data_IF_364703586367
#
_entry.id   IF_364703586367
#
_cell.length_a   1.000
_cell.length_b   1.000
_cell.length_c   1.000
_cell.angle_alpha   90.00
_cell.angle_beta   90.00
_cell.angle_gamma   90.00
#
_symmetry.space_group_name_H-M   'P 1'
#
loop_
_entity.id
_entity.type
_entity.pdbx_description
1 polymer ?
#
# COMPACT_ATOMS: atom_id res chain seq x y z
N UNK A 1 -19.96 -9.57 24.34
CA UNK A 1 -20.02 -10.30 23.00
C UNK A 1 -19.70 -11.62 23.49
N UNK A 2 -20.28 -12.56 23.06
CA UNK A 2 -20.32 -14.07 23.76
C UNK A 2 -18.59 -14.37 22.59
N UNK A 3 -17.74 -15.91 23.28
CA UNK A 3 -16.63 -15.92 22.62
C UNK A 3 -16.82 -17.19 21.43
N UNK A 4 -18.23 -17.21 21.06
CA UNK A 4 -18.75 -17.41 19.86
C UNK A 4 -18.96 -16.00 18.77
N UNK A 5 -19.79 -15.35 19.41
CA UNK A 5 -19.63 -14.07 18.27
C UNK A 5 -18.36 -12.98 18.23
N UNK A 6 -17.51 -13.39 19.07
CA UNK A 6 -16.42 -12.74 18.82
C UNK A 6 -15.60 -14.12 17.52
N UNK A 7 -15.68 -15.22 17.99
CA UNK A 7 -14.84 -16.25 16.28
C UNK A 7 -15.16 -15.86 15.58
N UNK A 8 -16.93 -15.38 15.09
CA UNK A 8 -17.13 -15.65 14.25
C UNK A 8 -16.69 -14.21 13.41
N UNK A 9 -16.35 -12.92 14.05
CA UNK A 9 -15.82 -11.94 13.81
C UNK A 9 -14.76 -12.24 13.34
N UNK A 10 -14.19 -12.80 13.75
CA UNK A 10 -12.45 -13.04 13.27
C UNK A 10 -12.19 -13.84 12.13
N UNK A 11 -13.39 -14.85 11.76
CA UNK A 11 -13.70 -15.64 10.68
C UNK A 11 -14.09 -15.06 9.15
N UNK A 12 -14.45 -13.62 9.72
CA UNK A 12 -15.05 -12.67 8.98
C UNK A 12 -14.14 -11.30 8.66
N UNK A 13 -12.82 -11.51 9.07
CA UNK A 13 -11.89 -10.35 9.23
C UNK A 13 -10.85 -10.34 7.62
N UNK A 14 -10.84 -10.78 6.94
CA UNK A 14 -10.37 -10.95 5.45
C UNK A 14 -11.60 -9.67 4.97
N UNK A 15 -12.39 -8.99 4.91
CA UNK A 15 -13.25 -7.64 4.45
C UNK A 15 -11.84 -6.62 5.44
N UNK A 16 -11.58 -5.95 4.30
CA UNK A 16 -10.29 -4.74 4.71
C UNK A 16 -11.04 -3.26 4.36
N UNK A 17 -10.80 -2.33 4.62
CA UNK A 17 -11.15 -0.89 4.57
C UNK A 17 -11.16 -0.34 3.02
N UNK A 18 -11.92 0.08 2.25
CA UNK A 18 -11.59 0.70 0.88
C UNK A 18 -12.34 2.47 0.92
N UNK A 19 -11.25 3.21 0.23
CA UNK A 19 -11.50 4.46 -0.04
C UNK A 19 -11.48 4.73 -1.61
N UNK A 20 -12.24 6.03 -1.86
CA UNK A 20 -11.67 5.96 -3.05
C UNK A 20 -10.83 7.43 -3.01
N UNK A 21 -9.93 8.06 -3.34
CA UNK A 21 -9.51 8.99 -3.58
C UNK A 21 -9.32 9.85 -5.04
N UNK A 22 -9.34 10.77 -5.24
CA UNK A 22 -9.12 11.79 -6.70
C UNK A 22 -7.51 12.03 -6.66
N UNK A 23 -6.98 11.74 -7.96
CA UNK A 23 -5.71 12.52 -8.10
C UNK A 23 -6.27 13.79 -9.26
N UNK A 24 -6.31 14.95 -8.48
CA UNK A 24 -6.62 16.22 -9.38
C UNK A 24 -6.03 16.24 -10.20
N UNK A 25 -4.37 16.08 -10.72
CA UNK A 25 -3.60 16.53 -11.64
C UNK A 25 -4.53 15.49 -12.79
N UNK A 26 -4.41 14.46 -12.65
CA UNK A 26 -5.07 13.65 -13.39
C UNK A 26 -6.22 13.14 -13.59
N UNK A 27 -6.76 14.39 -12.72
CA UNK A 27 -8.59 13.96 -12.88
C UNK A 27 -9.84 12.64 -12.28
N UNK A 28 -9.00 11.62 -12.25
CA UNK A 28 -9.11 10.48 -11.90
C UNK A 28 -8.85 9.89 -10.62
N UNK A 29 -10.20 9.35 -10.07
CA UNK A 29 -10.80 8.62 -9.11
C UNK A 29 -9.95 7.21 -9.10
N UNK A 30 -9.08 6.95 -7.86
CA UNK A 30 -8.13 5.80 -7.47
C UNK A 30 -9.13 5.05 -5.71
N UNK A 31 -9.47 4.01 -6.88
CA UNK A 31 -10.26 3.30 -5.02
C UNK A 31 -9.16 2.01 -4.70
N UNK A 32 -8.53 2.10 -3.22
CA UNK A 32 -7.63 1.55 -2.33
C UNK A 32 -8.30 0.91 -1.75
N UNK A 33 -7.33 -0.47 -0.89
CA UNK A 33 -8.10 -0.98 -0.44
C UNK A 33 -7.09 -1.46 1.14
N UNK A 34 -7.16 -1.18 2.33
CA UNK A 34 -6.29 -1.95 3.17
C UNK A 34 -5.25 -3.55 2.94
N UNK A 35 -4.36 -2.88 3.48
CA UNK A 35 -3.47 -4.35 3.25
C UNK A 35 -3.48 -4.78 4.59
N UNK A 36 -2.99 -6.23 4.62
CA UNK A 36 -3.00 -7.51 5.72
C UNK A 36 -1.64 -7.03 6.95
N UNK A 37 -1.20 -7.10 7.73
CA UNK A 37 0.33 -6.75 8.27
C UNK A 37 1.05 -7.56 7.39
N UNK A 38 0.61 -8.98 7.59
CA UNK A 38 1.79 -9.83 6.19
C UNK A 38 2.19 -9.10 5.24
N UNK A 39 0.90 -9.03 4.03
CA UNK A 39 1.28 -8.34 2.45
C UNK A 39 2.54 -7.10 2.79
N UNK A 40 2.10 -5.94 4.21
CA UNK A 40 2.51 -4.93 4.05
C UNK A 40 4.25 -5.58 4.65
N UNK A 41 4.19 -6.42 5.75
CA UNK A 41 5.52 -7.05 5.91
C UNK A 41 6.48 -6.89 4.95
N UNK A 42 5.38 -8.27 4.01
CA UNK A 42 6.48 -8.45 2.85
C UNK A 42 6.98 -7.66 1.81
N UNK A 43 5.97 -6.63 1.41
CA UNK A 43 6.35 -5.71 0.53
C UNK A 43 7.52 -4.84 1.22
N UNK A 44 7.77 -4.61 2.84
CA UNK A 44 8.67 -4.28 2.53
C UNK A 44 9.49 -4.40 2.61
N UNK A 45 9.87 -6.01 3.65
CA UNK A 45 11.17 -6.79 3.65
C UNK A 45 11.78 -6.79 1.72
N UNK A 46 10.89 -6.79 0.59
CA UNK A 46 11.31 -7.07 -0.76
C UNK A 46 11.68 -6.02 -1.38
N UNK A 47 11.19 -4.57 -0.68
CA UNK A 47 12.12 -2.93 -0.82
C UNK A 47 12.77 -2.57 0.45
N UNK A 48 13.43 -3.47 1.35
CA UNK A 48 14.64 -3.46 2.17
C UNK A 48 16.00 -4.32 1.43
N UNK A 49 16.93 -3.31 1.20
CA UNK A 49 18.31 -3.67 0.48
C UNK A 49 18.93 -3.67 2.13
N UNK A 50 20.01 -5.06 1.99
CA UNK A 50 20.79 -5.20 3.21
C UNK A 50 22.68 -5.09 2.22
N UNK A 51 23.36 -4.59 2.55
CA UNK A 51 24.91 -4.47 1.70
C UNK A 51 25.73 -3.64 3.06
N UNK A 52 26.93 -4.07 2.94
CA UNK A 52 28.04 -3.53 3.62
C UNK A 52 28.97 -2.45 3.11
N UNK A 53 28.44 -1.61 4.08
CA UNK A 53 29.26 -0.36 3.94
C UNK A 53 30.40 -0.14 5.14
N UNK A 54 31.52 -0.06 4.54
CA UNK A 54 32.70 0.69 5.79
C UNK A 54 32.68 -0.14 6.83
N UNK A 55 32.64 -2.25 6.71
CA UNK A 55 32.43 -2.69 7.37
C UNK A 55 31.55 -2.99 8.37
N UNK A 56 30.31 -2.18 8.01
CA UNK A 56 29.04 -2.53 8.94
C UNK A 56 27.80 -3.29 7.70
N UNK A 57 27.39 -3.67 8.58
CA UNK A 57 26.09 -4.15 7.57
C UNK A 57 24.84 -2.87 7.91
N UNK A 58 24.79 -2.33 6.38
CA UNK A 58 23.37 -1.34 6.39
C UNK A 58 22.47 -2.39 6.02
N UNK A 59 21.23 -1.50 6.56
CA UNK A 59 19.63 -2.12 5.98
C UNK A 59 19.19 -0.65 5.90
N UNK A 60 18.58 -0.79 4.87
CA UNK A 60 18.12 0.53 4.18
C UNK A 60 16.42 0.20 3.00
N UNK A 61 15.92 0.57 3.54
CA UNK A 61 14.27 1.13 2.84
C UNK A 61 14.35 1.72 1.94
N UNK A 62 14.48 1.43 0.56
CA UNK A 62 13.93 1.95 -0.46
C UNK A 62 12.64 2.33 -0.34
N UNK A 63 12.17 3.75 -0.35
CA UNK A 63 11.15 4.67 0.08
C UNK A 63 9.89 4.43 -1.15
N UNK A 64 10.93 5.05 -1.78
CA UNK A 64 10.23 5.15 -3.39
C UNK A 64 9.34 3.19 -3.77
N UNK A 65 10.46 2.19 -4.04
CA UNK A 65 10.17 1.13 -4.49
C UNK A 65 8.96 0.73 -3.56
N UNK A 66 9.26 0.99 -2.21
CA UNK A 66 7.73 0.87 -0.84
C UNK A 66 6.77 1.16 -1.26
N UNK A 67 6.47 2.53 -1.77
CA UNK A 67 5.77 3.04 -1.73
C UNK A 67 4.36 2.79 -3.29
N UNK A 68 5.59 2.64 -4.25
CA UNK A 68 4.98 1.63 -5.60
C UNK A 68 4.24 0.36 -5.50
N UNK A 69 4.92 -0.65 -4.34
CA UNK A 69 4.58 -1.92 -4.49
C UNK A 69 3.44 -1.75 -3.54
N UNK A 70 3.09 -1.14 -2.23
CA UNK A 70 2.01 -0.40 -1.67
C UNK A 70 0.90 0.02 -2.34
N UNK A 71 0.97 0.80 -3.14
CA UNK A 71 0.11 0.98 -4.37
C UNK A 71 -0.42 0.26 -4.88
N UNK A 72 0.31 -0.18 -5.99
CA UNK A 72 -0.16 -1.28 -6.90
C UNK A 72 -0.53 -2.46 -5.88
N UNK A 73 -0.37 -3.07 -5.08
CA UNK A 73 -0.67 -4.24 -4.31
C UNK A 73 -2.44 -3.74 -3.27
N UNK A 74 -2.61 -2.43 -2.89
CA UNK A 74 -3.77 -2.16 -2.56
C UNK A 74 -4.63 -1.39 -3.57
N UNK A 75 -4.56 -1.00 -4.75
CA UNK A 75 -5.24 -0.36 -5.98
C UNK A 75 -6.10 -1.18 -6.42
N UNK A 76 -7.55 -1.10 -6.01
CA UNK A 76 -8.95 -2.07 -6.88
C UNK A 76 -9.12 -1.49 -8.20
N UNK A 77 -9.36 0.16 -8.31
CA UNK A 77 -8.97 0.76 -9.89
C UNK A 77 -8.07 2.31 -9.55
N UNK A 78 -7.89 2.10 -10.20
CA UNK A 78 -7.62 1.90 -11.90
C UNK A 78 -7.02 0.69 -11.86
N UNK A 79 -7.20 -0.10 -12.97
CA UNK A 79 -5.49 -1.40 -13.72
C UNK A 79 -4.38 -0.45 -13.79
N UNK A 80 -3.37 -0.77 -12.88
CA UNK A 80 -1.94 -0.13 -13.19
C UNK A 80 -1.08 -0.83 -14.26
N UNK A 81 -1.89 -2.04 -14.01
CA UNK A 81 -1.42 -2.90 -15.18
C UNK A 81 -1.54 -3.32 -16.27
N UNK A 82 -2.56 -2.73 -16.42
CA UNK A 82 -3.24 -2.23 -17.97
C UNK A 82 -1.86 -2.08 -19.02
N UNK A 83 -2.25 -3.38 -20.02
CA UNK A 83 -1.12 -3.69 -21.37
C UNK A 83 -0.92 -2.30 -21.93
N UNK A 84 -1.69 -1.23 -21.99
CA UNK A 84 -1.84 -0.02 -22.80
C UNK A 84 -0.83 1.07 -22.44
N UNK A 85 -1.06 0.94 -20.56
CA UNK A 85 0.05 1.66 -19.72
C UNK A 85 1.11 0.84 -19.96
N UNK A 86 1.24 -0.25 -19.66
CA UNK A 86 2.67 -0.64 -19.09
C UNK A 86 3.63 -0.61 -20.96
N UNK A 87 2.37 -0.55 -22.07
CA UNK A 87 3.67 -0.51 -23.65
C UNK A 87 3.63 1.35 -23.76
N UNK A 88 3.05 2.12 -23.50
CA UNK A 88 3.52 3.30 -23.19
C UNK A 88 4.60 3.97 -22.46
N UNK A 89 4.49 3.47 -21.35
CA UNK A 89 5.27 3.70 -20.14
C UNK A 89 6.65 3.26 -20.23
N UNK A 90 6.60 1.92 -21.33
CA UNK A 90 7.67 0.88 -21.21
C UNK A 90 8.32 0.18 -19.81
N UNK A 91 6.99 0.25 -19.21
CA UNK A 91 6.81 0.01 -17.86
C UNK A 91 6.69 -2.24 -17.55
N UNK A 92 7.67 -2.54 -17.04
CA UNK A 92 7.57 -3.99 -16.76
C UNK A 92 6.29 -4.38 -16.08
N UNK A 93 5.92 -3.40 -15.20
CA UNK A 93 4.64 -3.68 -14.29
C UNK A 93 4.48 -2.70 -13.66
N UNK A 94 3.25 -2.83 -13.28
CA UNK A 94 2.27 -1.35 -12.19
C UNK A 94 3.09 -0.51 -11.36
N UNK A 95 4.13 -1.26 -11.04
CA UNK A 95 5.23 -0.74 -9.88
C UNK A 95 5.70 0.44 -10.84
N UNK A 96 6.18 0.51 -11.51
CA UNK A 96 6.68 0.87 -12.69
C UNK A 96 6.33 2.26 -13.65
N UNK A 97 4.80 1.82 -13.79
CA UNK A 97 3.81 2.41 -14.22
C UNK A 97 3.50 3.80 -13.20
N UNK A 98 3.02 3.45 -12.46
CA UNK A 98 3.26 4.52 -10.89
C UNK A 98 3.89 5.43 -10.90
N UNK A 99 5.16 4.92 -10.49
CA UNK A 99 6.80 6.01 -10.53
C UNK A 99 6.64 6.56 -11.74
N UNK A 100 6.41 6.50 -13.03
CA UNK A 100 6.87 6.90 -14.01
C UNK A 100 5.56 8.31 -14.23
N UNK A 101 4.47 8.16 -13.75
CA UNK A 101 3.19 8.65 -14.06
C UNK A 101 2.85 9.88 -13.09
N UNK A 102 3.23 9.22 -11.36
CA UNK A 102 2.67 10.05 -10.42
C UNK A 102 4.51 11.11 -9.98
N UNK A 103 3.74 12.02 -9.72
CA UNK A 103 4.64 12.83 -8.80
C UNK A 103 4.93 12.27 -7.51
N UNK A 104 5.87 12.67 -7.19
CA UNK A 104 5.94 12.31 -5.71
C UNK A 104 5.46 12.10 -4.50
N UNK A 105 4.45 13.51 -4.86
CA UNK A 105 3.70 14.05 -3.11
C UNK A 105 2.48 13.33 -3.52
N UNK A 106 2.23 12.93 -4.70
CA UNK A 106 0.94 12.10 -5.22
C UNK A 106 0.93 10.45 -4.57
N UNK A 107 2.30 10.44 -5.01
CA UNK A 107 2.89 8.35 -4.84
C UNK A 107 2.51 8.65 -2.69
N UNK A 108 3.51 9.69 -2.42
CA UNK A 108 3.49 9.59 -0.97
C UNK A 108 1.96 9.39 -0.05
N UNK A 109 1.12 10.75 -0.64
CA UNK A 109 -0.22 10.40 -0.49
C UNK A 109 -1.32 9.52 -0.26
N UNK A 110 -1.25 8.74 -1.62
CA UNK A 110 -1.62 7.46 -1.99
C UNK A 110 -0.69 6.68 -0.90
N UNK A 111 0.01 6.27 -0.64
CA UNK A 111 1.09 5.30 0.12
C UNK A 111 0.38 5.62 1.18
N UNK A 112 0.39 6.84 1.81
CA UNK A 112 -0.22 7.33 2.92
C UNK A 112 -2.07 6.74 3.33
N UNK A 113 -2.82 6.64 2.25
CA UNK A 113 -3.98 6.41 2.12
C UNK A 113 -4.25 5.01 2.53
N UNK A 114 -2.97 3.92 1.95
CA UNK A 114 -2.86 2.77 1.74
C UNK A 114 -2.67 2.07 3.34
N UNK A 115 -1.59 2.69 4.04
CA UNK A 115 -1.81 2.84 5.31
C UNK A 115 -2.23 3.14 6.07
N UNK A 116 -2.63 4.11 5.89
CA UNK A 116 -4.13 4.23 7.20
C UNK A 116 -4.98 3.12 7.54
N UNK A 117 -5.74 3.08 5.96
CA UNK A 117 -6.26 1.60 5.78
C UNK A 117 -6.20 0.56 5.92
N UNK A 118 -4.55 0.31 6.36
CA UNK A 118 -3.99 -0.91 6.72
C UNK A 118 -4.02 -0.83 8.41
N UNK A 119 -4.52 0.11 8.94
CA UNK A 119 -4.69 0.68 10.28
C UNK A 119 -3.30 1.25 11.13
N UNK A 120 -2.46 2.24 10.46
CA UNK A 120 -1.41 2.26 11.00
C UNK A 120 -1.80 3.45 11.48
N UNK A 121 -2.40 4.15 11.24
CA UNK A 121 -3.21 5.34 12.32
C UNK A 121 -4.67 5.41 12.86
N UNK A 122 -4.24 4.49 13.23
CA UNK A 122 -6.02 3.81 13.74
C UNK A 122 -5.43 3.80 15.69
N UNK A 123 -6.24 4.89 16.24
CA UNK A 123 -5.85 4.63 17.81
C UNK A 123 -6.89 3.18 18.16
N UNK A 124 -6.01 2.40 19.19
CA UNK A 124 -7.16 1.99 19.96
C UNK A 124 -7.72 2.09 20.78
N UNK A 125 -9.06 2.46 21.00
CA UNK A 125 -10.09 3.25 21.84
C UNK A 125 -9.61 3.14 23.31
N UNK A 126 -9.27 4.04 23.99
CA UNK A 126 -9.03 3.73 25.60
C UNK A 126 -10.87 3.47 26.00
N UNK A 127 -11.00 2.23 26.55
CA UNK A 127 -12.55 2.08 26.93
C UNK A 127 -12.30 2.50 28.10
N UNK A 128 -12.90 4.23 28.55
CA UNK A 128 -13.18 4.80 29.43
C UNK A 128 -14.83 3.74 30.25
N UNK A 129 -14.18 3.11 31.27
CA UNK A 129 -14.84 2.32 32.46
C UNK A 129 -15.75 3.40 32.75
#
# INVERSE_FOLDING_TARGET
MTEEEILQRLLNADVVPEKTVKLARLGIPVTLRGLTSKQVSMIREQCTERYVQRGQVVTELDNEKFYCSLIAAATVTPNWADPRLLAKYKASGPEEVLKRILLAGELSALADVVLDLSGFNTSLEDVKN
#
